data_IF_113507783323
#
_entry.id   IF_113507783323
#
_cell.length_a   1.000
_cell.length_b   1.000
_cell.length_c   1.000
_cell.angle_alpha   90.00
_cell.angle_beta   90.00
_cell.angle_gamma   90.00
#
_symmetry.space_group_name_H-M   'P 1'
#
loop_
_entity.id
_entity.type
_entity.pdbx_description
1 polymer ?
#
# COMPACT_ATOMS: atom_id res chain seq x y z
N UNK A 1 3.71 -26.82 13.36
CA UNK A 1 3.21 -26.49 14.66
C UNK A 1 3.71 -25.47 15.39
N UNK A 2 5.23 -25.58 15.79
CA UNK A 2 6.20 -24.74 16.69
C UNK A 2 7.00 -24.00 15.18
N UNK A 3 7.62 -24.87 14.40
CA UNK A 3 7.67 -23.93 13.21
C UNK A 3 7.25 -22.69 12.40
N UNK A 4 6.28 -22.71 12.56
CA UNK A 4 5.46 -21.65 11.57
C UNK A 4 4.93 -20.65 12.43
N UNK A 5 5.01 -20.63 13.55
CA UNK A 5 5.05 -19.61 14.55
C UNK A 5 6.48 -18.83 14.67
N UNK A 6 7.46 -19.71 14.41
CA UNK A 6 8.79 -19.10 14.55
C UNK A 6 8.94 -18.28 13.19
N UNK A 7 8.39 -19.21 12.37
CA UNK A 7 8.30 -17.79 10.96
C UNK A 7 7.60 -16.78 10.56
N UNK A 8 6.24 -16.73 11.06
CA UNK A 8 5.24 -15.63 11.18
C UNK A 8 5.65 -14.64 12.39
N UNK A 9 6.75 -14.54 13.83
CA UNK A 9 7.31 -13.42 14.56
C UNK A 9 7.94 -13.09 13.65
N UNK A 10 8.98 -13.64 12.57
CA UNK A 10 10.07 -13.64 11.93
C UNK A 10 9.75 -12.11 10.76
N UNK A 11 8.47 -12.77 10.05
CA UNK A 11 7.85 -11.74 9.17
C UNK A 11 7.21 -10.36 9.91
N UNK A 12 6.92 -10.59 10.72
CA UNK A 12 5.81 -9.47 11.47
C UNK A 12 7.21 -8.35 11.87
N UNK A 13 8.32 -8.98 12.52
CA UNK A 13 9.43 -7.96 12.80
C UNK A 13 10.55 -7.40 11.95
N UNK A 14 10.26 -7.98 10.56
CA UNK A 14 10.61 -7.53 9.48
C UNK A 14 9.69 -6.97 7.97
N UNK A 15 8.86 -6.66 8.76
CA UNK A 15 7.88 -6.08 7.39
C UNK A 15 7.82 -4.53 7.34
N UNK A 16 8.59 -3.88 8.23
CA UNK A 16 8.91 -2.54 8.30
C UNK A 16 10.21 -2.06 7.32
N UNK A 17 11.21 -3.05 7.70
CA UNK A 17 12.72 -2.99 6.85
C UNK A 17 11.89 -3.94 5.22
N UNK A 18 11.09 -4.03 4.58
CA UNK A 18 11.04 -4.34 3.64
C UNK A 18 11.07 -3.30 2.55
N UNK A 19 12.22 -3.44 1.74
CA UNK A 19 11.86 -2.16 0.39
C UNK A 19 10.81 -2.09 -0.33
N UNK A 20 9.83 -1.18 -0.65
CA UNK A 20 8.62 -1.13 -1.87
C UNK A 20 9.62 -1.86 -3.26
N UNK A 21 8.12 -2.88 -3.40
CA UNK A 21 8.59 -3.58 -4.77
C UNK A 21 8.21 -2.97 -5.92
N UNK A 22 7.77 -1.31 -5.55
CA UNK A 22 7.62 -1.00 -7.28
C UNK A 22 8.66 0.41 -7.27
N UNK A 23 8.48 0.95 -8.25
CA UNK A 23 9.08 2.69 -8.30
C UNK A 23 7.51 3.46 -8.72
N UNK A 24 8.44 4.67 -8.43
CA UNK A 24 7.32 5.65 -8.35
C UNK A 24 6.73 6.19 -9.70
N UNK A 25 7.30 5.63 -10.82
CA UNK A 25 7.01 6.11 -12.49
C UNK A 25 6.66 4.85 -12.48
N UNK A 26 5.87 3.76 -12.01
CA UNK A 26 5.64 2.48 -12.66
C UNK A 26 4.33 2.89 -12.78
N UNK A 27 3.59 2.47 -14.03
CA UNK A 27 2.16 2.34 -14.07
C UNK A 27 1.06 2.60 -12.81
N UNK A 28 1.46 0.96 -12.43
CA UNK A 28 0.68 0.31 -11.31
C UNK A 28 0.50 1.26 -9.94
N UNK A 29 1.12 2.57 -9.62
CA UNK A 29 1.49 3.39 -8.81
C UNK A 29 0.51 4.54 -8.49
N UNK A 30 -0.80 4.44 -7.93
CA UNK A 30 -1.32 6.13 -7.62
C UNK A 30 -0.49 7.06 -7.62
N UNK A 31 0.12 7.76 -8.47
CA UNK A 31 0.23 9.34 -8.75
C UNK A 31 -0.81 10.09 -7.96
N UNK A 32 -1.59 10.23 -7.84
CA UNK A 32 -2.79 11.13 -6.75
C UNK A 32 -2.22 10.45 -5.53
N UNK A 33 -2.09 9.35 -5.17
CA UNK A 33 -1.84 9.04 -3.36
C UNK A 33 -0.34 9.55 -3.31
N UNK A 34 0.07 9.44 -4.33
CA UNK A 34 2.28 9.87 -3.87
C UNK A 34 2.02 11.12 -3.69
N UNK A 35 1.53 12.15 -4.22
CA UNK A 35 1.26 13.40 -4.07
C UNK A 35 0.59 14.21 -3.05
N UNK A 36 -0.60 13.67 -2.52
CA UNK A 36 -1.41 13.93 -1.61
C UNK A 36 -2.40 12.70 -0.86
N UNK A 37 -3.76 12.64 -1.77
CA UNK A 37 -4.34 12.00 -1.33
C UNK A 37 -5.32 11.22 -2.73
N UNK A 38 -5.47 9.61 -2.77
CA UNK A 38 -6.69 9.36 -3.97
C UNK A 38 -7.64 9.73 -3.65
N UNK A 39 -8.69 10.16 -4.90
CA UNK A 39 -9.96 10.18 -5.08
C UNK A 39 -10.58 9.21 -4.48
N UNK A 40 -10.19 7.87 -4.70
CA UNK A 40 -11.42 6.76 -4.65
C UNK A 40 -11.52 6.40 -3.12
N UNK A 41 -10.07 7.00 -2.27
CA UNK A 41 -10.01 6.37 -1.08
C UNK A 41 -10.73 7.75 0.06
N UNK A 42 -11.03 8.79 -1.05
CA UNK A 42 -11.23 10.17 0.25
C UNK A 42 -12.65 9.77 0.34
N UNK A 43 -13.85 9.33 -1.02
CA UNK A 43 -15.14 9.51 -0.99
C UNK A 43 -15.79 8.47 -0.63
N UNK A 44 -15.48 7.58 0.07
CA UNK A 44 -15.67 6.06 -0.16
C UNK A 44 -17.00 6.00 1.09
N UNK A 45 -18.14 5.44 0.76
CA UNK A 45 -19.19 5.60 1.77
C UNK A 45 -20.09 7.34 0.95
N UNK A 46 -19.51 7.64 1.01
CA UNK A 46 -20.29 9.15 0.15
C UNK A 46 -21.12 8.45 -1.09
N UNK A 47 -21.94 9.86 -1.33
CA UNK A 47 -22.83 9.84 -2.79
C UNK A 47 -22.07 10.02 -4.18
N UNK A 48 -20.59 9.63 -3.79
CA UNK A 48 -19.49 10.01 -4.98
C UNK A 48 -18.67 8.97 -4.70
N UNK A 49 -19.06 7.85 -4.41
CA UNK A 49 -17.90 6.80 -3.95
C UNK A 49 -17.55 6.12 -5.42
N UNK A 50 -16.13 5.85 -5.46
CA UNK A 50 -15.79 5.18 -6.85
C UNK A 50 -15.38 4.18 -7.02
N UNK A 51 -15.27 3.30 -5.58
CA UNK A 51 -14.84 2.09 -5.86
C UNK A 51 -13.33 1.86 -5.02
N UNK A 52 -13.13 0.83 -5.24
CA UNK A 52 -11.84 0.62 -4.92
C UNK A 52 -10.70 1.00 -5.80
N UNK A 53 -9.31 1.53 -5.25
CA UNK A 53 -8.30 2.11 -6.13
C UNK A 53 -7.70 0.81 -6.70
N UNK A 54 -7.63 0.53 -8.04
CA UNK A 54 -6.87 -0.62 -8.75
C UNK A 54 -5.02 -0.24 -8.87
N UNK A 55 -5.10 1.23 -8.09
CA UNK A 55 -3.12 1.36 -8.23
C UNK A 55 -3.02 1.35 -6.93
N UNK A 56 -1.44 0.97 -6.55
CA UNK A 56 -0.88 0.96 -5.68
C UNK A 56 -0.91 2.00 -4.55
N UNK A 57 -0.91 2.00 -3.63
CA UNK A 57 -1.01 2.66 -2.48
C UNK A 57 0.20 2.43 -1.28
N UNK A 58 1.27 2.47 -1.85
CA UNK A 58 2.53 2.51 -0.87
C UNK A 58 3.31 3.69 -0.54
N UNK A 59 2.90 4.04 0.38
CA UNK A 59 3.71 5.07 1.11
C UNK A 59 5.20 5.68 1.26
N UNK A 60 6.07 4.14 1.30
CA UNK A 60 8.08 4.27 1.14
C UNK A 60 8.13 5.01 -0.27
N UNK A 61 7.19 5.07 -0.97
CA UNK A 61 7.23 5.49 -2.53
C UNK A 61 7.28 7.01 -2.58
N UNK A 62 7.03 7.80 -1.40
CA UNK A 62 6.86 9.15 -1.17
C UNK A 62 8.07 10.10 -0.41
N UNK A 63 9.07 8.86 -0.09
CA UNK A 63 10.84 9.33 0.55
C UNK A 63 11.63 9.66 -1.13
#
# INVERSE_FOLDING_TARGET
MTHDYARSLVSELFAPFEPSKHKFWDKEVCKHFLVKFCPNTLFTNTKSDLGNCDLVHDEKLRE
#
